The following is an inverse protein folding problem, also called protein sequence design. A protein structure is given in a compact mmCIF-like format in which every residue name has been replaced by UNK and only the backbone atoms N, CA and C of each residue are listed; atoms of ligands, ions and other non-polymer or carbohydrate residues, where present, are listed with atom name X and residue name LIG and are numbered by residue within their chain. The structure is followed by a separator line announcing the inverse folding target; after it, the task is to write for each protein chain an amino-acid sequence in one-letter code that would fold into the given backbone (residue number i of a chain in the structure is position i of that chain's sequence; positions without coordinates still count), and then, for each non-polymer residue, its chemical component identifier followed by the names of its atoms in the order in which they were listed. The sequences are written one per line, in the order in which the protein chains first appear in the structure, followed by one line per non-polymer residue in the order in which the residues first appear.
data_IF_001338890116
#
_entry.id   IF_001338890116
#
_cell.length_a   1.000
_cell.length_b   1.000
_cell.length_c   1.000
_cell.angle_alpha   90.00
_cell.angle_beta   90.00
_cell.angle_gamma   90.00
#
_symmetry.space_group_name_H-M   'P 1'
#
loop_
_entity.id
_entity.type
_entity.pdbx_description
1 polymer ?
#
# COMPACT_ATOMS: atom_id res chain seq x y z
N UNK A 1 20.69 -6.77 6.12
CA UNK A 1 20.16 -5.33 5.98
C UNK A 1 20.77 -4.73 7.38
N UNK A 2 21.49 -3.25 7.18
CA UNK A 2 22.01 -2.53 8.46
C UNK A 2 20.68 -2.50 9.08
N UNK A 3 20.96 -2.67 11.27
CA UNK A 3 19.84 -2.40 11.62
C UNK A 3 19.16 -0.82 12.16
N UNK A 4 19.77 0.16 11.38
CA UNK A 4 19.12 1.05 11.35
C UNK A 4 18.33 1.15 10.28
N UNK A 5 18.14 0.77 9.35
CA UNK A 5 16.99 0.45 7.98
C UNK A 5 15.85 -0.18 8.53
N UNK A 6 16.08 -1.13 9.48
CA UNK A 6 14.67 -2.30 10.00
C UNK A 6 14.76 -0.97 11.08
N UNK A 7 15.16 -0.07 11.89
CA UNK A 7 14.49 0.97 12.81
C UNK A 7 13.67 1.81 11.74
N UNK A 8 14.38 2.63 10.99
CA UNK A 8 13.33 3.51 10.41
C UNK A 8 12.15 2.67 10.01
N UNK A 9 12.30 1.67 9.39
CA UNK A 9 11.36 1.32 8.66
C UNK A 9 9.84 0.54 9.81
N UNK A 10 10.81 0.47 10.47
CA UNK A 10 9.44 -0.15 11.99
C UNK A 10 8.40 1.72 12.71
N UNK A 11 9.47 2.43 12.33
CA UNK A 11 9.05 4.15 12.77
C UNK A 11 8.68 4.61 11.90
N UNK A 12 8.72 4.85 10.76
CA UNK A 12 7.68 4.61 9.97
C UNK A 12 6.74 3.69 9.90
N UNK A 13 6.47 2.44 10.37
CA UNK A 13 5.28 1.44 10.24
C UNK A 13 4.63 2.15 11.60
N UNK A 14 4.89 2.52 12.28
CA UNK A 14 4.14 3.14 13.86
C UNK A 14 3.52 4.67 13.86
N UNK A 15 4.46 5.36 12.69
CA UNK A 15 3.61 6.75 11.95
C UNK A 15 2.25 6.01 11.35
N UNK A 16 2.71 5.65 10.24
CA UNK A 16 1.86 5.11 9.32
C UNK A 16 0.36 4.95 10.03
N UNK A 17 0.75 3.94 10.77
CA UNK A 17 -0.30 3.42 11.35
C UNK A 17 -1.35 4.35 12.71
N UNK A 18 -0.37 4.82 13.37
CA UNK A 18 -0.78 5.97 14.09
C UNK A 18 -1.76 7.31 13.26
N UNK A 19 -1.36 7.33 11.80
CA UNK A 19 -1.88 8.82 10.94
C UNK A 19 -3.54 7.80 10.45
N UNK A 20 -3.12 6.51 9.78
CA UNK A 20 -4.34 6.20 9.37
C UNK A 20 -5.46 5.79 10.74
N UNK A 21 -4.84 5.58 11.75
CA UNK A 21 -6.43 5.58 12.98
C UNK A 21 -6.66 6.91 13.32
N UNK A 22 -6.07 8.01 12.88
CA UNK A 22 -6.30 9.20 13.36
C UNK A 22 -7.47 9.25 11.69
N UNK A 23 -7.00 9.05 11.24
CA UNK A 23 -7.80 9.39 9.39
C UNK A 23 -9.14 8.79 9.43
N UNK A 24 -8.81 7.87 9.89
CA UNK A 24 -10.65 6.68 10.02
C UNK A 24 -11.28 7.08 11.00
N UNK A 25 -10.79 7.94 11.99
CA UNK A 25 -11.92 9.03 12.93
C UNK A 25 -12.25 10.13 12.40
N UNK A 26 -11.76 10.32 11.58
CA UNK A 26 -11.98 11.83 11.00
C UNK A 26 -13.48 11.95 9.92
N UNK A 27 -14.45 13.00 10.45
CA UNK A 27 -15.47 12.87 9.23
C UNK A 27 -15.39 12.72 7.94
N UNK A 28 -14.23 13.60 7.39
CA UNK A 28 -14.10 13.48 5.57
C UNK A 28 -12.93 12.97 5.65
N UNK A 29 -12.49 11.68 5.94
CA UNK A 29 -10.95 11.46 5.67
C UNK A 29 -10.93 11.65 4.21
N UNK A 30 -11.53 11.43 3.17
CA UNK A 30 -11.24 11.57 1.63
C UNK A 30 -10.93 13.04 1.52
N UNK A 31 -11.12 14.43 1.81
CA UNK A 31 -10.98 15.61 2.00
C UNK A 31 -9.46 15.76 2.40
N UNK A 32 -8.86 14.90 3.75
CA UNK A 32 -7.50 15.12 3.85
C UNK A 32 -6.63 14.33 3.25
N UNK A 33 -7.34 13.63 2.54
CA UNK A 33 -6.12 12.61 1.63
C UNK A 33 -6.08 13.23 0.45
N UNK A 34 -7.16 13.67 0.03
CA UNK A 34 -6.70 14.78 -1.27
C UNK A 34 -6.05 16.01 -1.21
N UNK A 35 -6.14 16.90 -0.29
CA UNK A 35 -5.85 17.68 0.65
C UNK A 35 -3.92 17.68 0.47
N UNK A 36 -3.76 16.49 1.33
CA UNK A 36 -2.24 15.91 1.34
C UNK A 36 -1.66 15.54 -0.37
N UNK A 37 -2.39 15.27 -1.00
CA UNK A 37 -2.23 14.67 -2.30
C UNK A 37 -1.68 16.50 -2.85
N UNK A 38 -2.24 17.16 -3.20
CA UNK A 38 -2.32 18.38 -3.81
C UNK A 38 -1.37 19.46 -3.30
N UNK A 39 -1.08 19.06 -1.64
CA UNK A 39 -0.36 19.65 -1.38
C UNK A 39 1.32 19.08 -1.70
N UNK A 40 1.36 18.03 -1.77
CA UNK A 40 2.35 17.22 -2.41
C UNK A 40 2.72 17.59 -3.75
N UNK A 41 1.67 17.74 -4.83
CA UNK A 41 2.04 18.05 -6.34
C UNK A 41 2.50 19.34 -6.52
N UNK A 42 1.85 20.71 -5.46
CA UNK A 42 2.19 21.73 -5.61
C UNK A 42 3.20 22.15 -5.29
N UNK A 43 3.85 20.72 -4.27
CA UNK A 43 5.46 21.19 -3.79
C UNK A 43 6.01 20.63 -5.10
N UNK A 44 5.95 19.85 -5.69
CA UNK A 44 6.95 19.32 -7.20
C UNK A 44 6.53 20.08 -8.29
N UNK A 45 5.58 21.11 -8.41
CA UNK A 45 5.39 21.56 -9.39
C UNK A 45 6.74 22.33 -9.92
N UNK A 46 7.35 22.96 -9.75
CA UNK A 46 8.46 23.96 -9.89
C UNK A 46 9.26 22.66 -10.72
N UNK A 47 9.65 21.27 -10.19
CA UNK A 47 10.42 20.03 -10.59
C UNK A 47 9.68 19.86 -12.07
N UNK A 48 8.34 19.77 -12.02
CA UNK A 48 7.94 19.36 -13.03
C UNK A 48 7.36 20.78 -14.46
N UNK A 49 7.58 22.15 -14.19
CA UNK A 49 8.52 22.99 -15.06
C UNK A 49 9.90 23.06 -15.29
N UNK A 50 10.95 22.49 -14.54
CA UNK A 50 11.93 22.87 -14.92
C UNK A 50 12.51 21.61 -15.97
N UNK A 51 11.54 20.18 -15.98
CA UNK A 51 11.99 18.91 -16.77
C UNK A 51 10.45 18.22 -17.11
N UNK A 52 9.53 19.05 -17.84
CA UNK A 52 8.58 18.39 -18.22
C UNK A 52 8.22 17.10 -18.27
N UNK A 53 7.35 15.87 -17.75
CA UNK A 53 7.40 14.56 -17.73
C UNK A 53 6.79 13.97 -18.91
N UNK A 54 6.87 14.84 -19.97
CA UNK A 54 6.59 14.40 -21.58
C UNK A 54 6.63 12.93 -21.92
N UNK A 55 7.28 12.56 -21.83
CA UNK A 55 8.16 11.34 -22.17
C UNK A 55 7.30 9.91 -21.10
N UNK A 56 7.23 10.83 -19.75
CA UNK A 56 6.62 9.47 -18.90
C UNK A 56 4.62 9.66 -18.90
N UNK A 57 4.04 10.49 -19.40
CA UNK A 57 2.96 10.81 -18.98
C UNK A 57 1.65 9.59 -19.58
N UNK A 58 1.90 8.50 -20.39
CA UNK A 58 1.79 7.64 -20.33
C UNK A 58 1.30 6.43 -19.11
N UNK A 59 2.65 6.31 -18.82
CA UNK A 59 3.16 5.96 -17.34
C UNK A 59 2.49 6.47 -16.21
N UNK A 60 2.72 7.64 -15.96
CA UNK A 60 1.80 8.92 -15.41
C UNK A 60 0.38 7.95 -15.32
N UNK A 61 -0.12 8.07 -16.51
CA UNK A 61 -1.78 8.33 -16.41
C UNK A 61 -2.03 6.40 -15.99
N UNK A 62 -1.43 5.76 -16.59
CA UNK A 62 -1.61 4.21 -15.47
C UNK A 62 -0.85 3.74 -14.11
N UNK A 63 -0.15 4.74 -13.41
CA UNK A 63 0.24 5.20 -11.87
C UNK A 63 -1.11 5.57 -11.47
N UNK A 64 -1.28 6.32 -12.20
CA UNK A 64 -2.51 7.28 -11.69
C UNK A 64 -4.36 6.78 -11.52
N UNK A 65 -4.70 5.20 -12.44
CA UNK A 65 -5.37 4.61 -12.20
C UNK A 65 -5.51 3.73 -11.69
N UNK A 66 -3.99 3.12 -11.31
CA UNK A 66 -4.04 2.19 -10.30
C UNK A 66 -4.14 2.61 -8.93
N UNK A 67 -3.99 3.59 -9.03
CA UNK A 67 -3.71 4.97 -7.66
C UNK A 67 -4.91 4.64 -7.13
N UNK A 68 -5.82 5.35 -8.09
CA UNK A 68 -7.62 5.16 -8.11
C UNK A 68 -7.76 4.08 -7.79
N UNK A 69 -7.79 3.50 -8.16
CA UNK A 69 -8.29 1.78 -7.69
C UNK A 69 -7.92 1.37 -5.80
N UNK A 70 -6.15 1.98 -5.81
CA UNK A 70 -5.69 1.66 -4.61
C UNK A 70 -6.84 2.61 -3.52
N UNK A 71 -6.85 3.62 -3.39
CA UNK A 71 -7.21 4.49 -3.05
C UNK A 71 -9.03 4.63 -2.35
N UNK A 72 -9.53 3.82 -3.87
CA UNK A 72 -11.41 3.63 -3.85
C UNK A 72 -11.58 2.33 -3.31
N UNK A 73 -10.55 1.40 -3.41
CA UNK A 73 -10.66 0.26 -2.30
C UNK A 73 -10.66 0.43 -1.17
N UNK A 74 -9.14 1.56 -0.98
CA UNK A 74 -9.23 1.69 0.43
C UNK A 74 -10.51 2.18 1.46
N UNK A 75 -10.92 3.52 1.20
CA UNK A 75 -12.30 3.61 1.18
C UNK A 75 -13.16 3.19 1.72
N UNK A 76 -13.05 2.14 0.74
CA UNK A 76 -14.58 1.29 0.48
C UNK A 76 -14.12 -0.13 2.06
N UNK A 77 -12.99 -0.38 1.96
CA UNK A 77 -12.44 -1.22 2.99
C UNK A 77 -12.44 -0.72 4.08
N UNK A 78 -12.32 0.34 4.75
CA UNK A 78 -12.70 1.33 5.89
C UNK A 78 -13.45 1.80 6.23
N UNK A 79 -14.81 1.98 5.45
CA UNK A 79 -15.81 2.26 5.36
C UNK A 79 -17.06 1.02 5.98
N UNK A 80 -16.49 0.02 5.38
CA UNK A 80 -17.06 -1.60 5.28
C UNK A 80 -16.96 -2.68 6.40
N UNK A 81 -15.99 -2.04 7.18
CA UNK A 81 -15.28 -3.04 7.75
C UNK A 81 -14.32 -2.12 9.22
N UNK A 82 -13.80 -3.15 9.79
CA UNK A 82 -12.87 -2.62 11.02
C UNK A 82 -11.70 -2.27 10.66
N UNK A 83 -10.90 -1.36 11.37
CA UNK A 83 -9.47 -0.87 10.97
C UNK A 83 -8.45 -1.82 11.69
N UNK A 84 -9.00 -3.05 12.20
CA UNK A 84 -8.32 -4.22 12.43
C UNK A 84 -8.04 -5.17 11.69
N UNK A 85 -9.13 -5.39 11.17
CA UNK A 85 -8.83 -6.13 9.82
C UNK A 85 -8.60 -5.77 8.57
N UNK A 86 -9.03 -4.64 8.16
CA UNK A 86 -9.00 -3.76 6.86
C UNK A 86 -7.96 -2.91 6.93
N UNK A 87 -7.09 -2.73 7.85
CA UNK A 87 -5.65 -2.23 7.56
C UNK A 87 -4.19 -3.31 7.41
N UNK A 88 -4.53 -4.37 8.28
CA UNK A 88 -3.13 -5.31 8.33
C UNK A 88 -3.28 -5.97 6.90
N UNK A 89 -4.66 -6.21 6.52
CA UNK A 89 -4.37 -7.19 4.89
C UNK A 89 -4.53 -5.88 3.91
N UNK A 90 -4.79 -4.86 4.02
CA UNK A 90 -4.61 -3.74 2.62
C UNK A 90 -2.64 -3.42 2.88
N UNK A 91 -2.55 -3.53 4.24
CA UNK A 91 -0.93 -3.04 4.12
C UNK A 91 -0.06 -4.41 4.09
N UNK A 92 -0.32 -5.33 4.27
CA UNK A 92 0.41 -6.55 4.34
C UNK A 92 0.51 -7.37 2.99
N UNK A 93 -0.31 -7.31 2.42
CA UNK A 93 -0.69 -7.79 1.28
C UNK A 93 0.22 -7.53 -0.23
N UNK A 94 0.51 -5.99 -0.26
CA UNK A 94 1.75 -5.45 -0.72
C UNK A 94 2.72 -5.71 -0.83
N UNK A 95 3.59 -5.90 0.59
CA UNK A 95 5.16 -6.51 0.65
C UNK A 95 5.10 -8.34 0.39
N UNK A 96 3.95 -9.03 0.72
CA UNK A 96 3.69 -10.81 0.29
C UNK A 96 3.36 -10.53 -1.05
N UNK A 97 2.94 -9.96 -1.67
CA UNK A 97 2.81 -10.14 -3.58
C UNK A 97 4.24 -9.71 -4.04
N UNK A 98 5.14 -8.70 -3.49
CA UNK A 98 6.09 -7.87 -3.64
C UNK A 98 7.29 -9.44 -3.64
N UNK A 99 7.58 -9.74 -2.41
CA UNK A 99 8.14 -10.81 -2.04
C UNK A 99 8.16 -12.49 -2.73
N UNK A 100 7.08 -12.42 -2.79
CA UNK A 100 6.30 -13.85 -3.73
C UNK A 100 6.79 -13.42 -5.18
N UNK A 101 6.36 -12.19 -5.69
CA UNK A 101 7.29 -11.78 -7.08
C UNK A 101 8.33 -12.14 -7.56
N UNK A 102 8.73 -11.66 -6.45
CA UNK A 102 10.72 -11.48 -6.30
C UNK A 102 11.06 -12.84 -6.70
N UNK A 103 10.88 -13.99 -5.68
CA UNK A 103 10.90 -15.01 -5.82
C UNK A 103 10.71 -15.81 -7.29
N UNK A 104 9.31 -16.07 -7.14
CA UNK A 104 8.86 -16.34 -8.25
C UNK A 104 9.04 -16.04 -10.02
N UNK A 105 9.22 -14.57 -10.75
CA UNK A 105 8.91 -13.80 -11.35
C UNK A 105 10.29 -13.13 -11.62
N UNK A 106 11.02 -13.03 -10.89
CA UNK A 106 12.14 -12.51 -10.97
C UNK A 106 13.62 -13.02 -10.75
N UNK A 107 13.17 -14.73 -9.86
CA UNK A 107 14.34 -15.79 -9.97
C UNK A 107 14.96 -15.14 -9.10
N UNK A 108 14.67 -14.61 -8.07
CA UNK A 108 15.27 -14.30 -6.58
C UNK A 108 15.45 -14.85 -5.66
N UNK A 109 16.10 -15.86 -5.49
CA UNK A 109 16.19 -17.09 -4.10
C UNK A 109 16.64 -15.97 -2.19
N UNK A 110 15.23 -15.72 -1.95
CA UNK A 110 14.69 -15.51 -0.74
C UNK A 110 15.99 -15.94 0.16
N UNK A 111 16.48 -15.61 0.86
CA UNK A 111 17.09 -15.89 2.48
C UNK A 111 16.24 -16.44 3.60
N UNK A 112 16.88 -17.80 4.03
CA UNK A 112 15.95 -18.14 5.30
C UNK A 112 15.30 -17.13 5.80
N UNK A 113 16.03 -16.12 6.44
CA UNK A 113 15.42 -15.35 7.35
C UNK A 113 14.26 -14.51 6.45
N UNK A 114 14.30 -14.32 5.24
CA UNK A 114 13.33 -13.45 4.71
C UNK A 114 12.07 -14.57 4.17
N UNK A 115 12.25 -16.03 4.11
CA UNK A 115 11.17 -17.00 4.07
C UNK A 115 10.64 -17.26 5.29
N UNK A 116 11.21 -17.03 6.61
CA UNK A 116 10.46 -16.79 7.77
C UNK A 116 9.80 -16.16 7.74
N UNK A 117 10.58 -14.77 7.35
CA UNK A 117 9.20 -13.21 7.26
C UNK A 117 8.08 -13.72 6.18
N UNK A 118 7.80 -14.14 5.52
CA UNK A 118 6.81 -13.99 4.61
C UNK A 118 6.15 -15.28 5.26
N UNK A 119 6.59 -16.68 5.71
CA UNK A 119 5.52 -17.38 6.41
C UNK A 119 4.90 -16.33 7.50
N UNK A 120 5.46 -15.99 8.50
CA UNK A 120 4.71 -14.98 9.72
C UNK A 120 4.22 -14.31 9.60
N UNK A 121 4.12 -13.49 8.20
CA UNK A 121 3.17 -12.73 7.68
C UNK A 121 2.44 -13.04 7.12
N UNK A 122 2.22 -13.98 6.01
CA UNK A 122 1.42 -15.20 5.70
C UNK A 122 0.27 -15.64 6.62
N UNK A 123 0.63 -15.93 8.05
CA UNK A 123 0.14 -16.40 8.84
C UNK A 123 -0.80 -15.35 9.61
N UNK A 124 -0.12 -14.36 9.73
CA UNK A 124 -0.75 -13.25 10.56
C UNK A 124 -1.92 -12.77 9.69
N UNK A 125 -1.68 -12.31 8.48
CA UNK A 125 -3.24 -12.29 7.42
C UNK A 125 -3.98 -13.10 7.60
N UNK A 126 -3.88 -14.36 7.54
CA UNK A 126 -4.73 -15.54 7.53
C UNK A 126 -5.42 -15.37 8.80
N UNK A 127 -4.66 -15.32 9.86
CA UNK A 127 -5.64 -14.82 11.29
C UNK A 127 -6.21 -13.95 11.63
N UNK A 128 -5.95 -12.91 10.49
CA UNK A 128 -6.82 -11.16 10.75
C UNK A 128 -7.90 -11.75 9.64
N UNK A 129 -7.75 -12.59 8.44
CA UNK A 129 -9.17 -12.81 7.75
C UNK A 129 -9.92 -13.80 8.08
N UNK A 130 -9.53 -14.54 9.18
CA UNK A 130 -10.30 -15.08 9.76
C UNK A 130 -11.08 -14.21 11.00
N UNK A 131 -10.44 -13.69 11.73
CA UNK A 131 -11.37 -12.55 12.35
C UNK A 131 -12.65 -11.69 11.67
N UNK A 132 -11.58 -10.73 10.22
CA UNK A 132 -12.82 -9.95 9.59
C UNK A 132 -13.69 -11.21 9.05
N UNK A 133 -13.92 -12.36 9.24
CA UNK A 133 -14.70 -13.39 8.30
C UNK A 133 -15.90 -13.63 9.78
N UNK A 134 -15.09 -13.78 10.91
CA UNK A 134 -16.23 -14.09 11.83
C UNK A 134 -16.81 -12.96 12.07
N UNK A 135 -16.55 -11.91 11.76
CA UNK A 135 -16.88 -10.37 11.74
C UNK A 135 -18.09 -10.20 10.82
N UNK A 136 -18.18 -10.73 9.65
CA UNK A 136 -18.75 -10.76 8.69
C UNK A 136 -18.44 -9.57 7.97
N UNK A 137 -16.63 -9.30 7.81
CA UNK A 137 -16.65 -8.12 7.08
C UNK A 137 -15.76 -8.86 5.20
N UNK A 138 -16.59 -9.34 4.93
CA UNK A 138 -16.20 -10.42 3.58
C UNK A 138 -15.76 -9.24 2.65
N UNK A 139 -16.55 -8.84 2.78
CA UNK A 139 -16.54 -7.04 1.49
C UNK A 139 -15.37 -6.27 1.78
N UNK A 140 -15.02 -5.60 2.88
CA UNK A 140 -13.82 -5.00 3.84
C UNK A 140 -12.82 -5.94 3.12
N UNK A 141 -12.07 -6.91 3.28
CA UNK A 141 -11.48 -8.21 3.17
C UNK A 141 -10.85 -8.09 1.83
N UNK A 142 -12.20 -8.31 1.00
CA UNK A 142 -11.95 -8.24 -0.75
C UNK A 142 -11.67 -6.73 -1.28
N UNK A 143 -12.16 -5.83 -0.77
CA UNK A 143 -11.30 -4.54 -0.64
C UNK A 143 -10.20 -3.91 -0.10
N UNK A 144 -9.98 -4.43 0.85
CA UNK A 144 -8.41 -4.55 1.10
C UNK A 144 -7.09 -5.49 0.44
N UNK A 145 -7.98 -6.57 -0.05
CA UNK A 145 -6.78 -7.23 -1.45
C UNK A 145 -6.27 -6.60 -2.03
N UNK A 146 -7.84 -6.29 -3.02
CA UNK A 146 -7.55 -5.03 -3.79
C UNK A 146 -6.64 -4.00 -3.88
N UNK A 147 -6.85 -3.02 -2.97
CA UNK A 147 -6.17 -2.33 -2.17
C UNK A 147 -4.37 -2.60 -2.38
N UNK A 148 -4.47 -3.71 -1.50
CA UNK A 148 -2.72 -4.14 -1.55
C UNK A 148 -2.53 -4.54 -3.33
N UNK A 149 -3.09 -5.06 -4.52
CA UNK A 149 -2.82 -5.01 -5.50
C UNK A 149 -2.63 -3.94 -6.34
N UNK A 150 -3.42 -2.93 -6.64
CA UNK A 150 -3.27 -1.69 -6.70
C UNK A 150 -2.38 -0.49 -6.07
N UNK A 151 -2.00 -1.07 -4.71
CA UNK A 151 -0.81 -0.22 -4.28
C UNK A 151 0.49 -1.26 -5.04
N UNK A 152 1.05 -2.54 -4.83
CA UNK A 152 2.31 -2.99 -6.21
C UNK A 152 2.14 -2.63 -7.61
N UNK A 153 0.93 -2.60 -8.21
CA UNK A 153 0.73 -2.11 -9.16
C UNK A 153 1.12 -0.58 -9.79
N UNK A 154 0.48 0.37 -8.91
CA UNK A 154 1.59 1.38 -9.19
C UNK A 154 2.78 1.47 -8.60
N UNK A 155 2.96 0.86 -7.70
CA UNK A 155 4.21 0.52 -7.33
C UNK A 155 5.53 0.43 -8.67
N UNK A 156 5.33 -0.64 -8.87
CA UNK A 156 5.72 -1.08 -10.12
C UNK A 156 5.58 -1.04 -11.36
N UNK A 157 4.71 0.60 -11.77
CA UNK A 157 4.57 1.09 -13.08
C UNK A 157 5.53 2.06 -13.15
N UNK A 158 5.70 3.10 -11.56
CA UNK A 158 6.44 3.98 -11.57
C UNK A 158 7.73 3.78 -11.16
N UNK A 159 8.22 2.41 -10.56
CA UNK A 159 9.71 1.51 -11.25
C UNK A 159 9.96 1.58 -12.35
N UNK A 160 9.20 1.16 -13.31
CA UNK A 160 9.04 1.18 -15.03
C UNK A 160 9.24 3.03 -15.64
N UNK A 161 8.78 3.77 -14.69
CA UNK A 161 8.85 4.98 -15.40
C UNK A 161 10.07 5.78 -15.56
N UNK A 162 10.86 5.50 -14.59
CA UNK A 162 12.69 6.10 -14.37
C UNK A 162 13.55 4.96 -14.65
N UNK A 163 12.57 3.49 -15.71
CA UNK A 163 14.47 2.51 -16.42
C UNK A 163 14.10 3.32 -17.79
#
# INVERSE_FOLDING_TARGET
MPLEVVLLVLVSSVIHAGWNARLHRMENPEVVIIMAYLCVGVVLLPAAVVDPPVEVLGWTFASTAAQAVYVGCLGSAYRDGSLSVAYPIARGTAPLLVGLGGWWLLGETPSAATSIGLVVLTVGLLLVAGLGARLREGRAIAMALFTGLGTVAYSLIDARSVD
#
